data_IF_054113339832
#
_entry.id   IF_054113339832
#
_cell.length_a   1.000
_cell.length_b   1.000
_cell.length_c   1.000
_cell.angle_alpha   90.00
_cell.angle_beta   90.00
_cell.angle_gamma   90.00
#
_symmetry.space_group_name_H-M   'P 1'
#
loop_
_entity.id
_entity.type
_entity.pdbx_description
1 polymer ?
#
# COMPACT_ATOMS: atom_id res chain seq x y z
N UNK A 1 -5.94 11.41 -0.83
CA UNK A 1 -6.36 12.34 -0.39
C UNK A 1 -5.75 11.97 1.25
N UNK A 2 -4.66 13.49 1.54
CA UNK A 2 -3.97 13.50 2.70
C UNK A 2 -5.04 13.91 4.10
N UNK A 3 -4.29 13.21 5.50
CA UNK A 3 -4.67 13.68 6.20
C UNK A 3 -4.00 14.75 7.02
N UNK A 4 -4.28 16.03 7.39
CA UNK A 4 -3.87 17.06 8.38
C UNK A 4 -4.17 17.56 9.07
N UNK A 5 -3.33 18.10 10.22
CA UNK A 5 -4.42 18.72 11.29
C UNK A 5 -3.85 19.95 10.96
N UNK A 6 -5.45 20.84 11.28
CA UNK A 6 -5.34 22.46 11.71
C UNK A 6 -4.74 22.58 13.46
N UNK A 7 -3.28 22.12 13.62
CA UNK A 7 -2.59 22.46 14.55
C UNK A 7 -2.65 23.33 15.49
N UNK A 8 -3.45 24.40 14.59
CA UNK A 8 -3.60 26.05 15.46
C UNK A 8 -5.58 25.87 15.96
N UNK A 9 -5.72 25.01 16.10
CA UNK A 9 -7.56 24.59 16.52
C UNK A 9 -7.25 23.34 17.79
N UNK A 10 -6.64 23.01 17.69
CA UNK A 10 -6.22 21.58 18.69
C UNK A 10 -5.32 21.36 19.14
N UNK A 11 -4.68 22.01 20.11
CA UNK A 11 -3.52 21.82 20.73
C UNK A 11 -2.99 20.72 21.16
N UNK A 12 -3.78 19.49 21.90
CA UNK A 12 -3.78 18.25 22.28
C UNK A 12 -4.11 17.01 21.29
N UNK A 13 -2.75 16.69 21.09
CA UNK A 13 -2.53 15.49 19.91
C UNK A 13 -3.43 13.99 20.12
N UNK A 14 -4.96 14.08 20.59
CA UNK A 14 -5.50 12.58 20.43
C UNK A 14 -5.72 13.00 18.79
N UNK A 15 -5.01 11.96 18.31
CA UNK A 15 -4.82 12.02 16.83
C UNK A 15 -6.36 11.42 15.79
N UNK A 16 -6.08 12.26 14.34
CA UNK A 16 -7.40 12.64 13.61
C UNK A 16 -8.17 11.59 13.24
N UNK A 17 -6.91 10.43 13.43
CA UNK A 17 -7.94 9.04 13.50
C UNK A 17 -8.70 8.69 14.53
N UNK A 18 -8.40 8.94 15.39
CA UNK A 18 -9.32 8.57 16.55
C UNK A 18 -10.46 9.62 17.15
N UNK A 19 -10.33 10.97 16.35
CA UNK A 19 -11.17 11.56 16.54
C UNK A 19 -12.64 11.53 15.04
N UNK A 20 -11.85 11.36 14.03
CA UNK A 20 -12.77 10.37 12.95
C UNK A 20 -13.28 9.45 13.49
N UNK A 21 -12.46 8.53 14.27
CA UNK A 21 -13.80 7.17 14.43
C UNK A 21 -14.53 7.43 15.66
N UNK A 22 -14.37 8.31 16.20
CA UNK A 22 -15.31 8.37 17.85
C UNK A 22 -16.24 9.28 17.65
N UNK A 23 -15.92 10.80 17.22
CA UNK A 23 -16.70 11.41 17.09
C UNK A 23 -17.38 11.97 15.65
N UNK A 24 -17.08 11.51 14.49
CA UNK A 24 -17.91 12.51 13.73
C UNK A 24 -19.34 11.26 13.26
N UNK A 25 -20.15 12.04 12.80
CA UNK A 25 -21.62 11.65 12.40
C UNK A 25 -21.71 11.69 11.24
N UNK A 26 -22.69 11.03 10.53
CA UNK A 26 -23.09 11.38 9.34
C UNK A 26 -24.06 12.42 9.24
N UNK A 27 -23.55 13.18 8.41
CA UNK A 27 -23.94 15.41 7.93
C UNK A 27 -22.96 15.79 8.66
N UNK A 28 -21.91 15.38 9.23
CA UNK A 28 -20.77 16.36 9.79
C UNK A 28 -19.73 16.75 8.58
N UNK A 29 -19.53 17.84 8.43
CA UNK A 29 -18.39 18.74 7.47
C UNK A 29 -16.92 18.18 7.99
N UNK A 30 -16.22 17.84 6.76
CA UNK A 30 -14.93 17.99 6.82
C UNK A 30 -14.09 18.71 5.72
N UNK A 31 -13.21 19.66 5.98
CA UNK A 31 -12.47 20.40 5.32
C UNK A 31 -11.42 19.75 4.57
N UNK A 32 -11.06 19.46 3.42
CA UNK A 32 -9.86 18.71 2.72
C UNK A 32 -9.39 19.78 2.17
N UNK A 33 -8.21 20.10 1.99
CA UNK A 33 -6.72 20.52 1.50
C UNK A 33 -6.75 19.72 -0.28
N UNK A 34 -5.85 20.70 -0.84
CA UNK A 34 -5.70 20.45 -1.79
C UNK A 34 -4.38 18.42 -1.71
N UNK A 35 -5.19 18.00 -2.65
CA UNK A 35 -3.80 16.44 -3.28
C UNK A 35 -2.41 17.18 -3.25
N UNK A 36 -1.68 16.32 -2.09
CA UNK A 36 -0.32 16.14 -2.23
C UNK A 36 0.72 15.36 -1.96
N UNK A 37 1.54 14.59 -2.23
CA UNK A 37 2.42 13.28 -2.22
C UNK A 37 1.89 12.43 -2.92
N UNK A 38 1.14 12.31 -4.22
CA UNK A 38 0.42 11.23 -4.92
C UNK A 38 1.15 10.55 -5.37
N UNK A 39 1.44 8.97 -5.27
CA UNK A 39 2.27 8.02 -5.94
C UNK A 39 1.84 8.23 -7.13
N UNK A 40 2.87 8.86 -8.58
CA UNK A 40 2.60 8.65 -9.50
C UNK A 40 3.25 7.11 -10.18
N UNK A 41 1.94 6.86 -11.39
CA UNK A 41 2.27 6.08 -11.82
C UNK A 41 3.18 5.76 -13.07
N UNK A 42 4.29 5.09 -12.94
CA UNK A 42 5.55 5.08 -13.88
C UNK A 42 5.68 3.92 -15.27
N UNK A 43 4.63 2.95 -15.07
CA UNK A 43 4.42 1.81 -15.72
C UNK A 43 4.06 0.78 -14.98
N UNK A 44 4.12 -0.49 -15.74
CA UNK A 44 3.65 -1.68 -15.33
C UNK A 44 4.77 -2.19 -14.05
N UNK A 45 4.25 -2.93 -12.98
CA UNK A 45 5.22 -2.85 -11.95
C UNK A 45 4.65 -3.91 -10.74
N UNK A 46 5.28 -3.97 -9.90
CA UNK A 46 4.84 -4.43 -8.53
C UNK A 46 4.72 -3.56 -7.22
N UNK A 47 3.68 -3.71 -6.59
CA UNK A 47 3.10 -2.77 -5.86
C UNK A 47 3.08 -3.33 -4.31
N UNK A 48 3.84 -2.33 -4.14
CA UNK A 48 3.63 -3.25 -2.48
C UNK A 48 3.17 -2.60 -1.27
N UNK A 49 2.36 -3.04 -0.77
CA UNK A 49 1.47 -2.65 0.33
C UNK A 49 1.45 -2.99 1.45
N UNK A 50 1.57 -2.09 2.90
CA UNK A 50 1.66 -2.49 4.40
C UNK A 50 0.28 -2.26 4.97
N UNK A 51 -0.60 -2.76 5.08
CA UNK A 51 -1.99 -1.94 6.03
C UNK A 51 -2.70 -1.35 5.06
N UNK A 52 -3.00 0.03 6.01
CA UNK A 52 -3.82 1.04 5.03
C UNK A 52 -2.58 1.77 3.93
N UNK A 53 -1.84 1.55 3.74
CA UNK A 53 -0.84 1.65 2.48
C UNK A 53 -1.78 1.40 1.34
N UNK A 54 -2.20 0.38 1.09
CA UNK A 54 -2.95 -0.13 -0.12
C UNK A 54 -3.68 1.28 -0.47
N UNK A 55 -4.24 1.93 0.03
CA UNK A 55 -5.00 3.08 -0.40
C UNK A 55 -5.17 3.77 -1.46
N UNK A 56 -4.05 4.12 -1.98
CA UNK A 56 -2.98 4.69 -3.27
C UNK A 56 -3.41 4.04 -4.36
N UNK A 57 -3.22 2.28 -3.75
CA UNK A 57 -2.64 1.51 -5.07
C UNK A 57 -3.77 1.22 -5.69
N UNK A 58 -5.25 1.30 -4.66
CA UNK A 58 -6.69 1.03 -5.03
C UNK A 58 -7.04 1.52 -6.37
N UNK A 59 -6.56 3.18 -5.99
CA UNK A 59 -7.06 4.18 -7.20
C UNK A 59 -6.51 3.81 -8.87
N UNK A 60 -5.45 3.84 -8.31
CA UNK A 60 -4.38 2.95 -9.93
C UNK A 60 -5.02 1.75 -9.81
N UNK A 61 -4.91 0.78 -9.23
CA UNK A 61 -5.32 -0.65 -10.36
C UNK A 61 -6.84 -0.41 -10.53
N UNK A 62 -7.65 0.14 -9.91
CA UNK A 62 -8.76 0.30 -10.46
C UNK A 62 -9.09 0.88 -11.93
N UNK A 63 -7.96 2.15 -11.91
CA UNK A 63 -7.54 3.10 -13.21
C UNK A 63 -7.65 1.87 -14.37
N UNK A 64 -6.61 1.26 -14.10
CA UNK A 64 -5.84 0.38 -14.85
C UNK A 64 -6.96 -0.83 -15.39
N UNK A 65 -7.80 -1.39 -14.51
CA UNK A 65 -8.85 -2.18 -14.73
C UNK A 65 -9.57 -1.62 -15.77
N UNK A 66 -10.02 -0.46 -15.71
CA UNK A 66 -11.16 0.50 -16.75
C UNK A 66 -10.31 0.78 -17.92
N UNK A 67 -8.98 0.72 -18.01
CA UNK A 67 -8.51 1.07 -19.35
C UNK A 67 -7.99 -0.26 -19.74
N UNK A 68 -8.79 -1.48 -19.60
CA UNK A 68 -6.95 -2.90 -19.41
C UNK A 68 -6.20 -2.90 -19.48
N UNK A 69 -5.63 -2.25 -18.37
CA UNK A 69 -3.87 -2.16 -18.66
C UNK A 69 -3.75 -2.51 -17.21
N UNK A 70 -4.01 -3.32 -16.32
CA UNK A 70 -3.59 -4.54 -15.50
C UNK A 70 -2.37 -5.71 -16.16
N UNK A 71 -2.75 -5.80 -17.00
CA UNK A 71 -1.56 -6.89 -17.30
C UNK A 71 -0.17 -7.02 -17.20
N UNK A 72 0.47 -7.48 -16.42
CA UNK A 72 1.64 -7.23 -16.15
C UNK A 72 2.10 -6.90 -14.90
N UNK A 73 1.19 -6.36 -13.74
CA UNK A 73 1.28 -5.57 -13.02
C UNK A 73 1.12 -6.86 -11.55
N UNK A 74 1.65 -6.37 -10.58
CA UNK A 74 1.31 -7.62 -9.32
C UNK A 74 1.28 -6.70 -8.25
N UNK A 75 0.47 -6.94 -6.77
CA UNK A 75 0.36 -6.45 -5.47
C UNK A 75 0.46 -7.22 -4.42
N UNK A 76 1.71 -6.98 -3.79
CA UNK A 76 2.07 -7.87 -2.68
C UNK A 76 1.42 -6.94 -1.28
N UNK A 77 0.46 -7.14 -0.55
CA UNK A 77 -0.14 -6.79 0.10
C UNK A 77 -0.17 -7.22 1.73
N UNK A 78 0.82 -6.96 2.28
CA UNK A 78 1.27 -7.02 3.94
C UNK A 78 0.20 -6.87 4.97
N UNK A 79 -0.18 -7.71 6.03
CA UNK A 79 -0.94 -7.53 6.93
C UNK A 79 -0.60 -8.29 8.16
N UNK A 80 -1.42 -7.67 9.65
CA UNK A 80 -1.08 -8.20 10.86
C UNK A 80 -1.73 -9.68 10.90
N UNK A 81 -3.55 -9.46 10.87
CA UNK A 81 -4.10 -10.18 10.54
C UNK A 81 -5.13 -10.22 9.79
N UNK A 82 -5.89 -11.16 9.47
CA UNK A 82 -7.14 -11.44 8.33
C UNK A 82 -7.89 -10.34 8.35
N UNK A 83 -8.27 -9.69 9.85
CA UNK A 83 -9.25 -8.96 9.73
C UNK A 83 -8.95 -7.65 9.08
N UNK A 84 -7.41 -7.66 9.43
CA UNK A 84 -6.96 -6.42 8.61
C UNK A 84 -6.81 -6.43 7.12
N UNK A 85 -7.05 -7.44 6.13
CA UNK A 85 -7.50 -7.61 5.16
C UNK A 85 -8.74 -7.29 4.80
N UNK A 86 -8.69 -6.05 4.56
CA UNK A 86 -9.89 -5.00 3.29
C UNK A 86 -9.78 -4.93 2.11
N UNK A 87 -10.60 -5.69 1.14
CA UNK A 87 -11.04 -5.55 -0.46
C UNK A 87 -10.47 -6.48 -0.69
N UNK A 88 -10.30 -7.64 0.05
CA UNK A 88 -9.73 -8.89 -0.46
C UNK A 88 -10.52 -9.25 -1.96
N UNK A 89 -11.91 -9.43 -1.77
CA UNK A 89 -13.11 -9.77 -3.14
C UNK A 89 -12.29 -9.02 -4.28
N UNK A 90 -12.43 -7.68 -4.17
CA UNK A 90 -12.16 -7.02 -5.24
C UNK A 90 -10.85 -7.57 -5.70
N UNK A 91 -9.90 -7.27 -4.83
CA UNK A 91 -8.25 -7.51 -5.37
C UNK A 91 -8.65 -8.75 -6.26
N UNK A 92 -8.30 -9.81 -5.77
CA UNK A 92 -8.49 -11.01 -6.10
C UNK A 92 -9.47 -10.94 -7.12
N UNK A 93 -10.39 -10.24 -7.55
CA UNK A 93 -11.41 -10.53 -9.33
C UNK A 93 -10.56 -9.61 -9.65
N UNK A 94 -9.35 -8.65 -9.63
CA UNK A 94 -9.11 -7.44 -10.33
C UNK A 94 -7.81 -8.55 -11.24
N UNK A 95 -6.94 -8.69 -10.50
CA UNK A 95 -5.78 -9.04 -10.61
C UNK A 95 -5.52 -10.73 -10.32
N UNK A 96 -6.13 -11.67 -9.63
CA UNK A 96 -6.37 -13.05 -9.51
C UNK A 96 -5.05 -13.40 -8.94
N UNK A 97 -4.31 -14.19 -9.04
CA UNK A 97 -2.54 -14.58 -8.81
C UNK A 97 -1.97 -14.18 -8.90
N UNK A 98 -1.88 -12.34 -9.38
CA UNK A 98 -0.83 -11.46 -9.51
C UNK A 98 -1.00 -10.47 -8.07
N UNK A 99 -2.32 -10.80 -7.04
CA UNK A 99 -2.35 -10.57 -5.98
C UNK A 99 -1.86 -11.15 -4.67
N UNK A 100 -1.04 -11.09 -4.31
CA UNK A 100 -0.85 -12.53 -2.58
C UNK A 100 -0.74 -11.17 -1.85
N UNK A 101 -1.37 -11.68 -0.58
CA UNK A 101 -1.41 -11.36 0.65
C UNK A 101 -0.86 -12.14 1.52
N UNK A 102 0.26 -11.30 2.56
CA UNK A 102 0.85 -11.70 3.35
C UNK A 102 0.30 -11.67 5.15
N UNK A 103 0.45 -11.85 5.88
CA UNK A 103 -0.40 -12.56 7.45
C UNK A 103 1.00 -12.40 8.39
N UNK A 104 1.75 -11.27 9.55
CA UNK A 104 2.98 -10.88 10.30
C UNK A 104 2.91 -12.08 11.41
N UNK A 105 1.28 -11.76 11.83
CA UNK A 105 0.95 -12.48 13.46
C UNK A 105 0.17 -13.13 13.16
N UNK A 106 -0.53 -14.00 12.26
CA UNK A 106 -1.14 -15.20 12.44
C UNK A 106 -0.77 -16.35 10.67
N UNK A 107 -0.98 -17.45 10.97
CA UNK A 107 -1.53 -18.12 9.76
C UNK A 107 -2.55 -18.43 9.75
N UNK A 108 -2.94 -18.51 8.01
CA UNK A 108 -4.19 -18.32 7.51
C UNK A 108 -4.54 -19.24 6.24
N UNK A 109 -5.11 -20.44 5.69
CA UNK A 109 -5.20 -21.36 4.83
C UNK A 109 -5.25 -20.22 3.53
N UNK A 110 -5.72 -19.44 3.50
CA UNK A 110 -6.02 -18.05 2.26
C UNK A 110 -4.67 -16.80 2.17
N UNK A 111 -3.50 -17.12 3.31
CA UNK A 111 -2.69 -15.78 2.90
C UNK A 111 -1.32 -16.88 2.88
N UNK A 112 -0.23 -16.01 3.25
CA UNK A 112 0.65 -16.66 3.19
C UNK A 112 1.03 -16.29 4.49
N UNK A 113 2.34 -16.84 4.83
CA UNK A 113 2.77 -15.90 6.77
C UNK A 113 3.79 -15.86 6.59
N UNK A 114 4.39 -14.78 7.54
CA UNK A 114 5.44 -13.68 7.46
C UNK A 114 5.42 -12.53 6.44
N UNK A 115 7.15 -11.84 6.52
CA UNK A 115 6.61 -10.28 6.55
C UNK A 115 7.08 -10.67 5.02
N UNK A 116 6.90 -9.63 3.81
CA UNK A 116 7.80 -9.43 2.86
C UNK A 116 9.06 -8.91 2.89
N UNK A 117 10.09 -9.53 2.87
CA UNK A 117 11.47 -8.93 2.88
C UNK A 117 12.19 -9.83 1.89
N UNK A 118 13.42 -9.63 2.14
CA UNK A 118 14.68 -9.60 0.94
C UNK A 118 14.66 -10.74 0.15
N UNK A 119 14.36 -12.10 0.94
CA UNK A 119 14.46 -13.53 0.98
C UNK A 119 13.14 -13.84 0.20
N UNK A 120 12.14 -13.07 0.52
CA UNK A 120 10.07 -13.33 -0.15
C UNK A 120 11.02 -12.61 -1.63
N UNK A 121 11.17 -11.54 -1.48
CA UNK A 121 11.08 -10.74 -3.04
C UNK A 121 12.20 -11.35 -3.89
N UNK A 122 13.01 -11.88 -4.23
CA UNK A 122 14.18 -13.07 -4.33
C UNK A 122 13.73 -14.08 -4.79
N UNK A 123 12.43 -14.74 -3.90
CA UNK A 123 11.10 -16.24 -4.46
C UNK A 123 10.58 -15.72 -5.68
N UNK A 124 9.80 -14.66 -5.75
CA UNK A 124 8.71 -13.88 -6.15
C UNK A 124 8.84 -13.02 -7.40
N UNK A 125 10.32 -12.01 -7.74
CA UNK A 125 10.55 -11.03 -8.45
C UNK A 125 11.81 -11.92 -9.20
N UNK A 126 11.92 -11.57 -10.85
CA UNK A 126 12.59 -12.36 -11.26
C UNK A 126 13.10 -11.03 -12.36
N UNK A 127 12.50 -9.71 -11.90
CA UNK A 127 13.66 -8.62 -12.94
C UNK A 127 12.91 -7.35 -11.91
N UNK A 128 13.77 -6.84 -11.62
CA UNK A 128 14.41 -5.69 -10.74
C UNK A 128 14.41 -4.06 -11.60
N UNK A 129 14.72 -4.48 -12.89
CA UNK A 129 14.64 -3.05 -13.53
C UNK A 129 13.18 -2.18 -13.60
N UNK A 130 12.39 -3.28 -13.31
CA UNK A 130 10.84 -2.96 -13.17
C UNK A 130 10.64 -1.52 -12.23
N UNK A 131 9.28 -0.75 -12.13
CA UNK A 131 8.95 -0.15 -11.11
C UNK A 131 8.68 -0.96 -9.66
N UNK A 132 8.70 -0.45 -8.87
CA UNK A 132 8.49 -0.68 -7.49
C UNK A 132 7.49 0.41 -7.02
N UNK A 133 6.40 0.13 -6.64
CA UNK A 133 5.32 0.84 -5.67
C UNK A 133 5.32 0.81 -4.19
N UNK A 134 5.98 1.02 -3.20
CA UNK A 134 6.11 1.15 -1.85
C UNK A 134 5.41 1.87 -1.46
N UNK A 135 4.26 1.35 -0.23
CA UNK A 135 3.75 2.59 0.56
C UNK A 135 3.10 1.63 1.96
N UNK A 136 3.71 1.89 2.89
CA UNK A 136 3.19 0.78 4.13
C UNK A 136 3.86 1.60 5.57
N UNK A 137 3.89 1.13 6.80
CA UNK A 137 4.75 2.03 7.91
C UNK A 137 5.94 2.20 7.69
N UNK A 138 6.53 2.99 7.99
CA UNK A 138 7.80 4.06 7.78
C UNK A 138 9.33 2.59 7.86
N UNK A 139 9.56 1.84 8.91
CA UNK A 139 10.11 0.90 8.82
C UNK A 139 10.10 -0.58 7.92
N UNK A 140 9.07 -0.39 7.26
CA UNK A 140 8.69 -1.24 5.96
C UNK A 140 9.55 -0.93 4.75
N UNK A 141 9.12 0.86 5.01
CA UNK A 141 9.45 1.41 3.36
C UNK A 141 10.67 0.96 3.76
N UNK A 142 11.39 1.59 4.68
CA UNK A 142 13.07 1.55 4.79
C UNK A 142 13.45 0.20 4.60
N UNK A 143 13.08 -0.95 5.10
CA UNK A 143 13.62 -2.54 4.87
C UNK A 143 13.18 -3.01 3.87
N UNK A 144 12.44 -2.36 2.57
CA UNK A 144 12.22 -3.16 0.98
C UNK A 144 12.78 -1.81 0.58
N UNK A 145 12.93 -1.03 0.64
CA UNK A 145 14.04 0.59 -0.07
C UNK A 145 15.51 -0.55 -0.38
N UNK A 146 16.13 -0.54 1.12
CA UNK A 146 17.20 -1.37 1.32
C UNK A 146 17.52 -2.69 0.43
N UNK A 147 15.92 -3.40 0.75
CA UNK A 147 16.00 -5.08 0.33
C UNK A 147 15.91 -4.98 -1.43
N UNK A 148 15.65 -3.98 -2.00
CA UNK A 148 15.49 -3.46 -3.54
C UNK A 148 16.30 -3.33 -4.55
N UNK A 149 17.27 -2.30 -3.53
CA UNK A 149 18.51 -1.82 -4.13
C UNK A 149 19.37 -2.85 -4.24
N UNK A 150 19.66 -3.72 -3.03
CA UNK A 150 20.54 -4.69 -3.00
C UNK A 150 20.30 -6.17 -3.56
N UNK A 151 19.11 -5.92 -4.26
CA UNK A 151 18.58 -7.23 -5.44
C UNK A 151 18.73 -6.50 -6.93
N UNK A 152 19.08 -5.14 -6.91
CA UNK A 152 19.48 -4.19 -7.66
C UNK A 152 18.38 -3.49 -9.16
N UNK A 153 17.40 -3.19 -8.02
CA UNK A 153 16.71 -2.27 -8.30
C UNK A 153 16.76 -0.41 -8.80
N UNK A 154 17.29 0.11 -9.18
CA UNK A 154 17.10 1.31 -9.55
C UNK A 154 16.68 2.28 -8.26
N UNK A 155 17.34 3.26 -8.25
CA UNK A 155 16.65 4.31 -6.78
C UNK A 155 15.20 5.01 -8.07
N UNK A 156 15.34 5.32 -9.14
CA UNK A 156 14.14 5.65 -9.51
C UNK A 156 13.40 5.00 -10.41
N UNK A 157 13.72 4.02 -9.97
CA UNK A 157 12.55 2.22 -10.01
C UNK A 157 11.20 2.74 -9.07
N UNK A 158 12.13 3.27 -7.49
CA UNK A 158 10.88 2.89 -6.66
C UNK A 158 10.26 4.20 -6.08
N UNK A 159 9.02 4.01 -6.27
CA UNK A 159 8.22 5.39 -6.12
C UNK A 159 7.53 4.80 -4.71
N UNK A 160 7.42 6.01 -4.11
CA UNK A 160 6.96 5.91 -2.66
C UNK A 160 6.29 7.41 -1.96
N UNK A 161 5.26 6.86 -0.94
CA UNK A 161 4.61 7.96 -0.32
C UNK A 161 5.55 8.79 0.76
N UNK A 162 5.53 9.80 0.79
CA UNK A 162 6.22 10.50 2.15
C UNK A 162 5.37 10.62 3.04
#
# INVERSE_FOLDING_TARGET
>A
MVKSYPTQQFPSHEGVTKHLGRDIEVNDRVIFSDPWGTIEFKGTGVFIAGGAGITPFIAILRKLEQDGQLEGNRLFFSNKAREDVFLQGELFRMMGRAAVCTLTQEKHRDYEHGRIDKDWLQSRVDDYSQPFYVCGPPSMVDDLKSALKDLGAEVNSIVFEE
#
